data_IF_468571787361
#
_entry.id   IF_468571787361
#
_cell.length_a   1.000
_cell.length_b   1.000
_cell.length_c   1.000
_cell.angle_alpha   90.00
_cell.angle_beta   90.00
_cell.angle_gamma   90.00
#
_symmetry.space_group_name_H-M   'P 1'
#
loop_
_entity.id
_entity.type
_entity.pdbx_description
1 polymer ?
#
# COMPACT_ATOMS: atom_id res chain seq x y z
N UNK A 1 45.72 -37.00 -38.36
CA UNK A 1 44.40 -36.30 -37.99
C UNK A 1 44.48 -36.16 -36.51
N UNK A 2 44.54 -34.98 -35.55
CA UNK A 2 44.21 -35.40 -34.20
C UNK A 2 42.88 -34.24 -34.15
N UNK A 3 41.93 -35.36 -33.66
CA UNK A 3 40.38 -34.61 -33.43
C UNK A 3 40.59 -34.13 -32.18
N UNK A 4 40.50 -32.64 -32.21
CA UNK A 4 40.41 -31.26 -30.93
C UNK A 4 39.03 -31.68 -30.57
N UNK A 5 38.95 -32.31 -29.37
CA UNK A 5 37.76 -31.96 -28.48
C UNK A 5 37.30 -30.96 -28.17
N UNK A 6 36.71 -29.95 -28.07
CA UNK A 6 36.19 -28.89 -27.24
C UNK A 6 35.54 -28.79 -26.56
N UNK A 7 35.09 -29.30 -25.13
CA UNK A 7 34.53 -29.27 -24.40
C UNK A 7 34.48 -28.00 -23.62
N UNK A 8 33.35 -27.27 -24.36
CA UNK A 8 32.20 -26.06 -23.94
C UNK A 8 31.78 -26.30 -22.47
N UNK A 9 32.58 -25.93 -21.73
CA UNK A 9 32.12 -25.69 -20.16
C UNK A 9 30.91 -25.20 -20.04
N UNK A 10 29.88 -25.52 -20.11
CA UNK A 10 28.49 -24.01 -19.85
C UNK A 10 28.87 -23.64 -18.14
N UNK A 11 28.75 -23.23 -18.15
CA UNK A 11 28.56 -22.47 -16.50
C UNK A 11 27.39 -21.72 -16.42
N UNK A 12 26.58 -22.45 -15.82
CA UNK A 12 25.52 -22.29 -15.23
C UNK A 12 25.53 -21.25 -14.11
N UNK A 13 25.33 -20.14 -15.00
CA UNK A 13 25.12 -18.92 -13.82
C UNK A 13 23.96 -19.33 -13.13
N UNK A 14 23.87 -19.69 -11.98
CA UNK A 14 22.71 -19.16 -11.21
C UNK A 14 22.69 -17.90 -10.45
N UNK A 15 22.12 -17.31 -11.12
CA UNK A 15 21.91 -15.87 -10.45
C UNK A 15 20.83 -15.82 -9.09
N UNK A 16 21.63 -15.28 -8.09
CA UNK A 16 20.46 -15.75 -6.96
C UNK A 16 19.48 -14.65 -7.71
N UNK A 17 18.67 -15.14 -7.13
CA UNK A 17 16.99 -15.10 -7.35
C UNK A 17 17.16 -13.87 -6.29
N UNK A 18 17.35 -12.50 -7.12
CA UNK A 18 16.87 -11.23 -6.09
C UNK A 18 15.83 -10.94 -5.85
N UNK A 19 15.25 -11.44 -4.52
CA UNK A 19 13.81 -11.13 -3.97
C UNK A 19 14.01 -9.43 -3.60
N UNK A 20 13.13 -9.17 -5.06
CA UNK A 20 12.71 -8.12 -4.65
C UNK A 20 11.43 -7.85 -3.91
N UNK A 21 12.62 -7.65 -2.54
CA UNK A 21 11.21 -6.99 -1.24
C UNK A 21 10.53 -6.29 -2.15
N UNK A 22 8.79 -6.42 -1.48
CA UNK A 22 8.65 -5.30 -1.95
C UNK A 22 8.88 -4.11 -1.39
N UNK A 23 8.02 -2.75 -2.06
CA UNK A 23 8.37 -1.48 -1.61
C UNK A 23 8.21 -1.38 -0.17
N UNK A 24 7.49 -1.93 0.78
CA UNK A 24 7.89 -1.98 2.31
C UNK A 24 8.45 -2.94 2.39
N UNK A 25 10.08 -2.84 2.61
CA UNK A 25 11.04 -3.83 3.22
C UNK A 25 10.73 -4.13 4.09
N UNK A 26 11.34 -5.26 4.84
CA UNK A 26 11.48 -5.97 5.95
C UNK A 26 12.25 -5.16 6.93
N UNK A 27 13.22 -4.11 6.67
CA UNK A 27 14.42 -3.54 7.68
C UNK A 27 13.28 -2.50 8.24
N UNK A 28 12.81 -2.53 9.29
CA UNK A 28 11.88 -1.48 10.00
C UNK A 28 12.73 -0.23 10.37
N UNK A 29 13.89 -0.32 10.14
CA UNK A 29 15.01 1.20 10.82
C UNK A 29 14.89 1.63 9.24
N UNK A 30 14.73 1.88 8.00
CA UNK A 30 14.58 2.33 6.98
C UNK A 30 13.08 3.34 7.08
N UNK A 31 11.78 2.98 7.95
CA UNK A 31 10.81 3.75 8.25
C UNK A 31 10.98 3.97 9.10
N UNK A 32 11.50 3.59 10.62
CA UNK A 32 11.34 3.90 11.94
C UNK A 32 12.75 3.73 12.45
N UNK A 33 12.73 5.50 13.03
CA UNK A 33 14.17 5.57 13.87
C UNK A 33 13.54 6.24 15.38
N UNK A 34 14.32 5.64 16.30
CA UNK A 34 14.07 5.77 17.92
C UNK A 34 15.19 7.21 18.57
N UNK A 35 15.81 7.42 17.14
CA UNK A 35 17.46 8.82 17.43
C UNK A 35 16.50 9.44 16.63
N UNK A 36 16.12 9.50 15.44
CA UNK A 36 15.73 10.80 14.20
C UNK A 36 14.31 10.57 13.96
N UNK A 37 13.35 10.42 14.60
CA UNK A 37 11.37 10.20 14.58
C UNK A 37 11.59 11.42 14.28
N UNK A 38 11.12 12.05 13.17
CA UNK A 38 10.51 13.28 13.20
C UNK A 38 8.78 13.06 12.57
N UNK A 39 7.77 12.10 13.13
CA UNK A 39 6.86 11.99 13.52
C UNK A 39 6.25 11.20 14.10
N UNK A 40 4.77 11.10 14.18
CA UNK A 40 4.54 9.91 14.96
C UNK A 40 4.79 8.63 14.49
N UNK A 41 4.49 7.75 15.49
CA UNK A 41 5.12 6.18 15.07
C UNK A 41 6.36 6.01 15.05
N UNK A 42 7.22 7.07 15.32
CA UNK A 42 8.72 7.13 15.42
C UNK A 42 9.36 6.88 14.04
N UNK A 43 8.67 7.50 12.64
CA UNK A 43 8.70 7.14 11.91
C UNK A 43 9.88 8.34 11.53
N UNK A 44 11.31 8.22 10.71
CA UNK A 44 11.94 8.87 10.44
C UNK A 44 11.58 9.52 9.29
N UNK A 45 10.71 9.75 8.60
CA UNK A 45 10.45 9.98 7.55
C UNK A 45 9.52 11.95 7.84
N UNK A 46 9.96 12.60 7.20
CA UNK A 46 9.29 13.93 7.14
C UNK A 46 7.85 13.53 6.98
N UNK A 47 6.81 14.39 7.68
CA UNK A 47 5.45 14.20 7.51
C UNK A 47 5.19 15.23 6.27
N UNK A 48 4.66 14.79 5.28
CA UNK A 48 4.57 15.97 4.10
C UNK A 48 2.91 16.68 4.66
N UNK A 49 2.79 17.71 5.36
CA UNK A 49 1.71 19.02 5.66
C UNK A 49 1.52 19.91 4.48
N UNK A 50 2.16 19.58 3.23
CA UNK A 50 2.27 20.95 2.56
C UNK A 50 0.68 20.39 1.27
N UNK A 51 0.97 18.82 1.27
CA UNK A 51 0.13 18.43 0.21
C UNK A 51 -1.68 18.93 0.68
N UNK A 52 -2.50 19.28 -0.42
CA UNK A 52 -3.79 19.77 0.00
C UNK A 52 -4.85 18.64 -0.01
N UNK A 53 -5.40 18.37 0.52
CA UNK A 53 -6.55 17.43 1.41
C UNK A 53 -7.76 18.15 0.50
N UNK A 54 -8.25 17.78 -0.54
CA UNK A 54 -9.51 18.23 -1.23
C UNK A 54 -10.70 17.73 -0.13
N UNK A 55 -10.73 16.68 0.11
CA UNK A 55 -11.92 16.64 1.27
C UNK A 55 -12.33 17.38 2.13
N UNK A 56 -11.10 17.98 3.40
CA UNK A 56 -11.32 19.33 4.07
C UNK A 56 -10.66 20.73 4.11
N UNK A 57 -10.18 20.65 2.55
CA UNK A 57 -9.59 22.09 1.98
C UNK A 57 -8.15 22.67 3.01
N UNK A 58 -7.90 21.42 3.74
CA UNK A 58 -6.41 21.78 4.29
C UNK A 58 -5.45 21.04 3.88
N UNK A 59 -4.07 21.26 4.69
CA UNK A 59 -2.96 20.18 4.57
C UNK A 59 -2.96 18.94 4.81
N UNK A 60 -2.16 17.89 4.62
CA UNK A 60 -2.40 16.67 4.80
C UNK A 60 -2.15 16.81 6.27
N UNK A 61 -2.60 16.10 7.24
CA UNK A 61 -2.56 15.35 8.65
C UNK A 61 -2.40 14.20 8.70
N UNK A 62 -1.95 14.08 9.77
CA UNK A 62 -1.93 12.42 10.90
C UNK A 62 -1.07 11.28 9.62
N UNK A 63 -1.47 10.31 9.73
CA UNK A 63 -1.25 9.49 8.74
C UNK A 63 -0.93 9.31 7.36
N UNK A 64 -1.91 10.25 6.62
CA UNK A 64 -1.50 10.83 5.13
C UNK A 64 -0.70 11.70 5.54
N UNK A 65 -0.10 12.32 5.77
CA UNK A 65 0.96 13.47 5.90
C UNK A 65 2.01 12.47 6.01
N UNK A 66 2.45 11.23 6.91
CA UNK A 66 3.33 10.08 6.78
C UNK A 66 3.55 9.68 5.87
N UNK A 67 2.33 8.96 5.00
CA UNK A 67 2.18 8.17 3.70
C UNK A 67 2.97 9.29 2.77
N UNK A 68 2.14 10.60 2.52
CA UNK A 68 2.83 11.53 1.90
C UNK A 68 4.02 12.26 2.15
N UNK A 69 4.89 11.35 2.99
CA UNK A 69 6.31 11.90 2.82
C UNK A 69 7.14 11.10 2.19
N UNK A 70 6.81 9.74 1.72
CA UNK A 70 7.59 9.28 0.63
C UNK A 70 6.26 9.04 -0.52
N UNK A 71 5.02 8.76 -0.59
CA UNK A 71 4.17 8.63 -1.86
C UNK A 71 3.40 10.10 -2.04
N UNK A 72 4.59 11.34 -2.50
CA UNK A 72 4.49 12.43 -3.36
C UNK A 72 5.18 12.21 -4.87
N UNK A 73 5.03 13.09 -5.29
CA UNK A 73 5.28 13.93 -6.87
C UNK A 73 7.35 13.53 -7.19
N UNK A 74 7.67 14.42 -5.42
CA UNK A 74 9.05 14.72 -5.57
C UNK A 74 10.11 13.15 -5.64
N UNK A 75 8.99 12.83 -4.77
CA UNK A 75 10.06 11.32 -4.03
C UNK A 75 9.87 10.32 -5.29
N UNK A 76 8.76 10.34 -5.92
CA UNK A 76 8.56 9.38 -7.42
C UNK A 76 8.53 7.88 -6.67
N UNK A 77 7.80 7.63 -5.87
CA UNK A 77 7.45 6.75 -4.57
C UNK A 77 5.68 6.01 -5.18
N UNK A 78 5.64 6.05 -6.18
CA UNK A 78 3.61 5.58 -6.43
C UNK A 78 3.26 6.49 -5.94
N UNK A 79 3.69 8.07 -6.33
CA UNK A 79 2.60 9.09 -6.12
C UNK A 79 1.24 9.05 -6.09
N UNK A 80 0.70 9.82 -4.72
CA UNK A 80 -0.97 9.27 -4.22
C UNK A 80 -1.16 10.36 -4.21
N UNK A 81 -2.26 11.21 -4.25
CA UNK A 81 -3.03 12.04 -4.77
C UNK A 81 -4.64 11.66 -3.85
N UNK A 82 -4.82 12.66 -2.98
CA UNK A 82 -5.89 12.81 -2.44
C UNK A 82 -7.24 12.78 -2.76
N UNK A 83 -8.36 11.77 -2.31
CA UNK A 83 -9.02 12.07 -3.59
C UNK A 83 -10.45 12.55 -2.74
N UNK A 84 -11.64 12.80 -3.21
CA UNK A 84 -13.20 13.23 -2.56
C UNK A 84 -13.86 12.44 -2.80
N UNK A 85 -13.42 11.41 -3.45
CA UNK A 85 -14.30 10.18 -3.23
C UNK A 85 -14.41 8.87 -2.13
N UNK A 86 -13.03 8.82 -1.65
CA UNK A 86 -12.73 7.68 -0.55
C UNK A 86 -11.89 8.95 0.19
N UNK A 87 -12.30 9.91 1.01
CA UNK A 87 -11.54 11.35 1.58
C UNK A 87 -10.78 10.50 3.30
N UNK A 88 -9.65 11.03 3.26
CA UNK A 88 -9.01 10.55 4.38
C UNK A 88 -9.05 12.24 5.13
N UNK A 89 -9.29 11.50 6.80
CA UNK A 89 -9.30 12.83 7.59
C UNK A 89 -10.81 12.87 7.83
N UNK A 90 -11.51 12.50 7.38
CA UNK A 90 -13.03 12.80 7.70
C UNK A 90 -13.90 11.70 7.87
N UNK A 91 -15.15 11.76 9.12
CA UNK A 91 -16.15 10.65 9.12
C UNK A 91 -16.81 10.34 8.04
N UNK A 92 -17.03 9.17 7.78
CA UNK A 92 -17.67 8.86 6.68
C UNK A 92 -19.18 8.93 7.34
N UNK A 93 -20.33 9.37 6.71
CA UNK A 93 -21.59 9.95 6.38
C UNK A 93 -22.55 8.53 5.84
N UNK A 94 -22.02 8.32 4.60
CA UNK A 94 -22.90 7.78 3.58
C UNK A 94 -22.78 6.17 3.70
N UNK A 95 -21.61 5.57 4.49
CA UNK A 95 -21.38 4.41 4.57
C UNK A 95 -21.28 3.68 5.69
N UNK A 96 -21.39 2.49 6.32
CA UNK A 96 -21.10 2.04 7.71
C UNK A 96 -19.70 1.30 7.52
N UNK A 97 -18.83 1.64 8.44
CA UNK A 97 -17.55 1.66 8.17
C UNK A 97 -17.27 1.08 9.97
N UNK A 98 -16.81 -0.45 9.31
CA UNK A 98 -16.28 -1.55 10.50
C UNK A 98 -15.45 -0.39 11.73
N UNK A 99 -15.28 -0.41 13.23
CA UNK A 99 -14.91 0.30 13.91
C UNK A 99 -13.56 -0.10 13.67
N UNK A 100 -13.04 -1.38 13.53
CA UNK A 100 -11.34 -1.43 13.42
C UNK A 100 -10.72 -0.67 12.24
N UNK A 101 -11.56 -0.66 11.66
CA UNK A 101 -10.92 0.25 10.05
C UNK A 101 -11.40 1.77 10.83
N UNK A 102 -11.52 2.25 11.21
CA UNK A 102 -12.01 3.73 12.23
C UNK A 102 -10.32 4.21 12.80
N UNK A 103 -10.15 5.39 12.42
CA UNK A 103 -8.87 6.23 13.42
C UNK A 103 -10.24 6.19 14.60
N UNK A 104 -9.37 6.67 15.71
CA UNK A 104 -9.60 6.43 17.22
C UNK A 104 -10.79 7.67 17.07
N UNK A 105 -10.30 8.90 16.41
CA UNK A 105 -11.60 9.96 16.49
C UNK A 105 -12.70 9.52 15.31
N UNK A 106 -12.59 8.47 14.85
CA UNK A 106 -14.15 8.36 14.04
C UNK A 106 -13.39 8.63 12.39
N UNK A 107 -12.51 8.90 12.13
CA UNK A 107 -12.19 9.44 10.68
C UNK A 107 -11.25 8.10 9.81
N UNK A 108 -11.56 8.20 8.69
CA UNK A 108 -10.78 7.56 7.59
C UNK A 108 -9.08 8.02 7.54
N UNK A 109 -8.67 7.14 7.49
CA UNK A 109 -7.05 7.51 7.20
C UNK A 109 -6.26 6.70 6.16
N UNK A 110 -5.51 6.69 5.71
CA UNK A 110 -4.86 5.85 4.62
C UNK A 110 -4.58 4.13 5.34
N UNK A 111 -3.95 4.30 6.71
CA UNK A 111 -4.26 2.91 8.01
C UNK A 111 -5.61 2.69 7.62
N UNK A 112 -7.01 3.00 7.89
CA UNK A 112 -8.11 2.66 7.32
C UNK A 112 -7.95 1.69 6.22
N UNK A 113 -7.59 1.94 5.81
CA UNK A 113 -7.45 0.96 4.12
C UNK A 113 -6.19 -0.42 3.71
N UNK A 114 -4.63 0.31 4.27
CA UNK A 114 -3.63 -0.38 4.19
C UNK A 114 -3.02 -0.46 5.44
N UNK A 115 -2.15 -1.67 5.56
CA UNK A 115 -1.43 -2.05 6.20
C UNK A 115 0.08 -2.25 6.03
N UNK A 116 0.64 -1.25 5.92
CA UNK A 116 2.13 -1.10 5.07
C UNK A 116 3.27 -1.83 5.49
N UNK A 117 3.34 -2.38 6.65
CA UNK A 117 4.11 -4.00 6.94
C UNK A 117 3.99 -5.13 6.24
N UNK A 118 5.62 -5.50 6.24
CA UNK A 118 5.61 -6.43 5.23
C UNK A 118 4.85 -7.68 5.74
N UNK A 119 4.87 -8.29 6.65
CA UNK A 119 3.82 -9.36 7.29
C UNK A 119 2.75 -9.06 6.63
N UNK A 120 2.42 -7.86 6.11
CA UNK A 120 1.18 -8.06 5.01
C UNK A 120 0.48 -8.85 4.00
N UNK A 121 0.32 -9.57 3.25
CA UNK A 121 0.76 -10.53 2.13
C UNK A 121 -0.68 -10.02 1.09
N UNK A 122 -1.45 -9.12 1.50
CA UNK A 122 -2.37 -8.81 0.35
C UNK A 122 -2.05 -7.49 -0.40
N UNK A 123 -2.98 -7.76 -1.88
CA UNK A 123 -2.88 -7.39 -2.56
C UNK A 123 -2.49 -5.54 -2.39
N UNK A 124 -1.51 -4.86 -2.37
CA UNK A 124 -1.80 -3.84 -2.19
C UNK A 124 -1.08 -3.04 -0.50
N UNK A 125 -1.48 -4.36 0.14
CA UNK A 125 -1.07 -3.63 1.59
C UNK A 125 -2.50 -3.69 2.08
N UNK A 126 -3.83 -4.18 1.49
CA UNK A 126 -4.76 -3.87 2.12
C UNK A 126 -4.94 -4.54 3.59
N UNK A 127 -5.92 -4.28 4.15
CA UNK A 127 -6.69 -4.63 5.77
C UNK A 127 -7.78 -5.67 5.63
N UNK A 128 -8.27 -6.33 4.45
CA UNK A 128 -8.86 -7.15 3.83
C UNK A 128 -8.27 -7.95 3.31
N UNK A 129 -9.00 -9.45 3.49
CA UNK A 129 -8.37 -10.78 2.53
C UNK A 129 -8.34 -10.37 0.65
N UNK A 130 -7.28 -10.07 0.25
CA UNK A 130 -7.51 -9.31 -1.03
C UNK A 130 -6.39 -10.02 -1.42
N UNK A 131 -6.12 -11.02 -2.14
CA UNK A 131 -4.62 -12.15 -3.03
C UNK A 131 -4.16 -11.49 -4.12
N UNK A 132 -5.35 -11.00 -5.02
CA UNK A 132 -4.74 -10.40 -6.05
C UNK A 132 -6.46 -9.11 -6.39
N UNK A 133 -5.92 -8.10 -7.15
CA UNK A 133 -6.84 -7.05 -8.01
C UNK A 133 -8.07 -7.81 -8.50
N UNK A 134 -8.14 -8.67 -8.63
CA UNK A 134 -9.65 -9.12 -8.87
C UNK A 134 -10.49 -9.66 -8.09
N UNK A 135 -9.80 -9.33 -6.67
CA UNK A 135 -10.58 -9.78 -5.16
C UNK A 135 -10.99 -8.23 -4.81
N UNK A 136 -10.44 -7.50 -5.79
CA UNK A 136 -10.92 -6.38 -4.80
C UNK A 136 -11.94 -5.54 -4.31
N UNK A 137 -12.88 -6.19 -4.89
CA UNK A 137 -14.72 -6.10 -4.54
C UNK A 137 -14.76 -6.65 -3.53
N UNK A 138 -14.02 -7.33 -3.18
CA UNK A 138 -14.54 -8.09 -1.73
C UNK A 138 -13.88 -7.19 -0.52
N UNK A 139 -13.24 -6.35 -0.70
CA UNK A 139 -12.74 -5.42 0.51
C UNK A 139 -13.43 -3.87 0.31
N UNK A 140 -14.09 -3.66 -1.39
CA UNK A 140 -15.17 -2.89 -1.25
C UNK A 140 -16.59 -3.25 -0.72
N UNK A 141 -17.11 -4.28 -0.59
CA UNK A 141 -18.22 -4.75 0.39
C UNK A 141 -18.41 -4.79 1.84
N UNK A 142 -16.97 -4.30 2.37
CA UNK A 142 -16.88 -4.06 3.59
C UNK A 142 -17.20 -2.74 3.88
N UNK A 143 -17.89 -1.84 3.05
CA UNK A 143 -18.18 -0.53 3.44
C UNK A 143 -19.23 -0.62 2.41
N UNK A 144 -19.48 -0.89 1.66
CA UNK A 144 -19.98 -1.27 0.19
C UNK A 144 -21.11 -2.47 0.12
N UNK A 145 -21.63 -2.54 0.93
CA UNK A 145 -22.23 -4.53 0.90
C UNK A 145 -23.57 -4.33 -0.06
N UNK A 146 -24.25 -2.85 0.12
CA UNK A 146 -25.46 -3.11 -1.36
C UNK A 146 -24.97 -2.50 -2.33
N UNK A 147 -23.64 -2.42 -2.85
CA UNK A 147 -23.41 -1.89 -4.32
C UNK A 147 -22.19 -2.57 -5.00
N UNK A 148 -22.07 -3.71 -4.07
CA UNK A 148 -21.01 -4.84 -4.55
C UNK A 148 -21.73 -6.32 -5.16
N UNK A 149 -21.64 -6.35 -6.69
CA UNK A 149 -21.98 -7.77 -7.08
C UNK A 149 -21.14 -8.74 -6.71
N UNK A 150 -21.45 -9.76 -5.30
CA UNK A 150 -20.04 -10.35 -5.63
C UNK A 150 -19.94 -11.86 -6.37
N UNK A 151 -20.98 -11.74 -6.90
CA UNK A 151 -21.11 -13.00 -8.59
C UNK A 151 -20.06 -12.03 -9.48
N UNK A 152 -20.34 -10.76 -9.68
CA UNK A 152 -19.37 -10.39 -10.65
C UNK A 152 -17.47 -10.20 -10.96
N UNK A 153 -17.43 -10.51 -9.46
CA UNK A 153 -16.33 -10.39 -9.19
C UNK A 153 -15.71 -12.33 -9.05
N UNK A 154 -16.97 -13.06 -8.81
CA UNK A 154 -16.15 -14.67 -8.96
C UNK A 154 -15.86 -14.80 -10.60
N UNK A 155 -16.98 -14.22 -11.29
CA UNK A 155 -16.60 -15.06 -12.73
C UNK A 155 -15.92 -14.21 -13.86
N UNK A 156 -14.96 -13.41 -13.18
CA UNK A 156 -14.10 -12.81 -14.29
C UNK A 156 -13.03 -13.63 -14.29
N UNK A 157 -12.64 -13.99 -15.88
CA UNK A 157 -11.06 -14.53 -16.19
C UNK A 157 -10.40 -14.05 -16.36
N UNK A 158 -9.69 -14.93 -15.33
CA UNK A 158 -8.09 -13.95 -15.38
C UNK A 158 -7.17 -13.18 -16.57
N UNK A 159 -7.20 -11.97 -16.93
CA UNK A 159 -6.75 -11.49 -18.04
C UNK A 159 -5.59 -12.06 -18.22
N UNK A 160 -5.09 -12.87 -19.23
CA UNK A 160 -4.10 -13.08 -19.78
C UNK A 160 -2.37 -12.45 -19.97
#
# INVERSE_FOLDING_TARGET
MKRIVVAVLAMAVTAPAAFAYGPHDPNCVECHSIHYAKGRAILAVEPNTKEQNPATGKGASDDAALCLGCHNEDEGIVPIHLATTHPVGMKPKKVKVPADLLRKDGTLGCTSCHNPHPSNPNYKYLRGTVAKGSELGKFCAICHSDKVDMGAFASAPPKK
#
